data_IF_062620140904
#
_entry.id   IF_062620140904
#
_cell.length_a   1.000
_cell.length_b   1.000
_cell.length_c   1.000
_cell.angle_alpha   90.00
_cell.angle_beta   90.00
_cell.angle_gamma   90.00
#
_symmetry.space_group_name_H-M   'P 1'
#
loop_
_entity.id
_entity.type
_entity.pdbx_description
1 polymer ?
#
# COMPACT_ATOMS: atom_id res chain seq x y z
N UNK A 1 9.33 13.56 44.85
CA UNK A 1 10.36 13.90 43.35
C UNK A 1 10.70 12.90 42.76
N UNK A 2 10.67 11.85 42.84
CA UNK A 2 11.12 10.63 41.83
C UNK A 2 10.01 10.37 40.91
N UNK A 3 8.88 10.77 40.59
CA UNK A 3 7.74 10.54 39.66
C UNK A 3 7.67 10.66 38.48
N UNK A 4 8.76 11.93 38.15
CA UNK A 4 8.99 12.38 36.71
C UNK A 4 9.78 11.87 36.09
N UNK A 5 11.00 11.62 37.12
CA UNK A 5 12.37 11.13 35.98
C UNK A 5 11.84 9.80 35.66
N UNK A 6 11.07 8.61 36.25
CA UNK A 6 10.83 7.68 35.39
C UNK A 6 9.89 7.70 34.40
N UNK A 7 9.22 8.68 33.68
CA UNK A 7 8.48 8.59 33.12
C UNK A 7 9.01 8.81 31.23
N UNK A 8 10.23 10.17 31.44
CA UNK A 8 10.99 9.99 30.11
C UNK A 8 11.81 8.48 29.36
N UNK A 9 11.75 7.38 30.42
CA UNK A 9 12.25 6.27 30.39
C UNK A 9 11.06 5.35 29.56
N UNK A 10 10.01 5.31 30.11
CA UNK A 10 9.03 5.56 29.66
C UNK A 10 8.46 5.60 28.29
N UNK A 11 8.59 6.77 27.94
CA UNK A 11 8.53 7.32 26.49
C UNK A 11 9.89 6.62 25.51
N UNK A 12 10.67 7.01 25.87
CA UNK A 12 11.47 6.21 25.39
C UNK A 12 11.61 5.02 25.09
N UNK A 13 11.53 4.33 25.85
CA UNK A 13 10.80 2.57 25.60
C UNK A 13 9.50 2.64 24.78
N UNK A 14 8.64 3.23 24.63
CA UNK A 14 7.31 3.40 24.00
C UNK A 14 7.53 3.74 22.72
N UNK A 15 8.59 4.69 22.34
CA UNK A 15 8.84 4.85 21.12
C UNK A 15 10.10 3.79 19.98
N UNK A 16 10.25 3.44 21.00
CA UNK A 16 11.17 2.27 20.37
C UNK A 16 10.39 1.29 19.92
N UNK A 17 9.57 0.76 20.38
CA UNK A 17 8.50 -0.51 20.08
C UNK A 17 7.61 -0.22 18.71
N UNK A 18 7.60 1.34 18.93
CA UNK A 18 6.69 1.39 17.96
C UNK A 18 6.58 1.71 16.11
N UNK A 19 8.21 1.37 16.15
CA UNK A 19 8.97 1.44 14.94
C UNK A 19 9.23 0.51 13.50
N UNK A 20 8.34 -0.30 14.53
CA UNK A 20 8.26 -2.36 13.40
C UNK A 20 6.65 -1.78 12.65
N UNK A 21 5.66 -1.21 12.76
CA UNK A 21 4.48 -0.97 12.51
C UNK A 21 4.40 -0.03 11.17
N UNK A 22 4.86 -0.53 10.12
CA UNK A 22 4.95 -0.21 8.63
C UNK A 22 3.53 -1.02 8.10
N UNK A 23 2.30 -0.54 8.67
CA UNK A 23 0.75 -0.93 7.91
C UNK A 23 1.12 -0.41 6.22
N UNK A 24 1.64 -1.65 5.42
CA UNK A 24 1.14 -1.31 3.95
C UNK A 24 -0.32 -1.02 3.85
N UNK A 25 -1.03 0.21 3.72
CA UNK A 25 -2.45 0.14 2.90
C UNK A 25 -2.68 -0.59 1.76
N UNK A 26 -3.02 -2.18 2.16
CA UNK A 26 -3.56 -2.83 1.02
C UNK A 26 -4.77 -2.14 0.20
N UNK A 27 -4.42 -1.67 -1.14
CA UNK A 27 -5.31 -0.79 -1.31
C UNK A 27 -6.40 -1.81 -1.93
N UNK A 28 -7.84 -1.54 -1.82
CA UNK A 28 -8.88 -2.62 -1.62
C UNK A 28 -9.26 -2.86 -2.97
N UNK A 29 -8.55 -2.82 -4.23
CA UNK A 29 -9.50 -3.06 -5.52
C UNK A 29 -8.99 -4.22 -5.63
N UNK A 30 -9.44 -5.64 -6.03
CA UNK A 30 -9.29 -6.86 -6.90
C UNK A 30 -9.43 -6.79 -8.28
N UNK A 31 -8.30 -6.95 -8.94
CA UNK A 31 -8.46 -7.22 -10.83
C UNK A 31 -8.09 -8.51 -10.41
N UNK A 32 -8.57 -9.49 -11.86
CA UNK A 32 -8.84 -10.58 -12.21
C UNK A 32 -8.24 -10.57 -13.69
N UNK A 33 -7.08 -11.41 -13.65
CA UNK A 33 -6.85 -12.01 -15.09
C UNK A 33 -7.56 -11.18 -16.08
N UNK A 34 -7.49 -10.93 -17.17
CA UNK A 34 -8.44 -10.71 -18.43
C UNK A 34 -8.42 -12.53 -19.40
N UNK A 35 -9.57 -12.41 -19.77
CA UNK A 35 -9.73 -13.86 -20.68
C UNK A 35 -9.05 -14.84 -21.45
N UNK A 36 -7.82 -13.77 -21.60
CA UNK A 36 -6.64 -13.93 -22.70
C UNK A 36 -5.32 -14.40 -22.06
N UNK A 37 -5.05 -13.82 -20.91
CA UNK A 37 -3.72 -13.75 -20.00
C UNK A 37 -3.58 -14.58 -18.65
N UNK A 38 -2.24 -15.47 -18.70
CA UNK A 38 -1.54 -15.95 -18.00
C UNK A 38 -1.60 -15.13 -16.88
N UNK A 39 -1.70 -16.22 -15.14
CA UNK A 39 -1.79 -15.70 -14.31
C UNK A 39 0.06 -15.25 -13.84
N UNK A 40 0.94 -15.34 -14.72
CA UNK A 40 2.33 -15.27 -14.19
C UNK A 40 2.32 -13.53 -14.87
N UNK A 41 1.78 -13.28 -16.21
CA UNK A 41 1.70 -12.25 -16.84
C UNK A 41 0.75 -11.14 -16.10
N UNK A 42 -0.32 -11.60 -15.50
CA UNK A 42 -1.18 -10.56 -14.45
C UNK A 42 -0.12 -10.38 -13.27
N UNK A 43 0.15 -11.30 -12.58
CA UNK A 43 1.10 -10.66 -11.57
C UNK A 43 2.28 -9.85 -11.74
N UNK A 44 2.85 -9.91 -12.66
CA UNK A 44 4.16 -8.97 -13.16
C UNK A 44 3.31 -7.64 -13.60
N UNK A 45 2.42 -7.78 -14.42
CA UNK A 45 1.35 -6.31 -14.68
C UNK A 45 0.75 -5.69 -13.61
N UNK A 46 0.49 -6.38 -12.59
CA UNK A 46 -0.06 -6.04 -10.73
C UNK A 46 1.01 -5.28 -10.27
N UNK A 47 2.11 -5.72 -10.42
CA UNK A 47 3.38 -5.82 -9.49
C UNK A 47 3.78 -4.14 -9.98
N UNK A 48 3.83 -3.89 -11.84
CA UNK A 48 3.88 -3.00 -12.02
C UNK A 48 2.74 -1.85 -11.85
N UNK A 49 1.96 -1.86 -11.85
CA UNK A 49 1.10 -0.88 -11.79
C UNK A 49 0.58 -0.27 -10.09
N UNK A 50 1.12 -1.49 -9.04
CA UNK A 50 1.19 -1.08 -7.90
C UNK A 50 1.96 -0.04 -7.61
N UNK A 51 2.95 -0.25 -8.15
CA UNK A 51 4.40 0.59 -7.55
C UNK A 51 3.95 1.64 -8.72
N UNK A 52 3.79 1.87 -9.44
CA UNK A 52 2.98 3.07 -10.18
C UNK A 52 2.11 4.13 -9.31
N UNK A 53 1.26 3.35 -8.86
CA UNK A 53 0.07 4.06 -8.17
C UNK A 53 0.52 4.75 -6.42
N UNK A 54 1.70 3.49 -6.26
CA UNK A 54 2.11 3.77 -4.70
C UNK A 54 3.48 5.22 -4.97
N UNK A 55 3.73 5.28 -5.95
CA UNK A 55 4.33 6.87 -6.11
C UNK A 55 3.87 8.11 -6.41
N UNK A 56 2.53 8.27 -6.32
CA UNK A 56 1.77 8.87 -6.15
C UNK A 56 0.37 8.82 -5.37
N UNK A 57 0.21 8.25 -4.83
CA UNK A 57 -0.68 7.90 -3.21
C UNK A 57 -0.24 8.60 -2.07
N UNK A 58 -0.72 9.84 -1.71
CA UNK A 58 -0.89 9.77 -0.22
C UNK A 58 -1.55 9.21 0.30
N UNK A 59 -0.44 9.13 1.69
CA UNK A 59 -1.00 7.85 2.89
C UNK A 59 -2.68 7.59 2.96
N UNK A 60 -3.36 8.94 2.78
CA UNK A 60 -5.02 9.92 3.37
C UNK A 60 -5.48 9.47 2.23
N UNK A 61 -5.28 9.37 0.50
CA UNK A 61 -5.96 9.30 -0.19
C UNK A 61 -5.94 8.30 -1.33
N UNK A 62 -6.83 7.08 -1.04
CA UNK A 62 -6.98 6.23 -1.39
C UNK A 62 -7.73 6.28 -2.98
N UNK A 63 -8.61 7.26 -3.28
CA UNK A 63 -9.35 7.38 -4.16
C UNK A 63 -8.26 7.75 -5.60
N UNK A 64 -6.77 8.45 -4.89
CA UNK A 64 -5.47 8.71 -6.22
C UNK A 64 -5.28 7.39 -6.74
N UNK A 65 -4.73 6.50 -5.25
CA UNK A 65 -4.03 5.17 -5.70
C UNK A 65 -4.99 4.76 -7.13
N UNK A 66 -6.47 4.46 -6.61
CA UNK A 66 -7.09 3.49 -7.19
C UNK A 66 -7.14 3.91 -8.62
N UNK A 67 -7.93 5.35 -8.99
CA UNK A 67 -7.27 5.68 -10.42
C UNK A 67 -6.03 5.54 -10.49
N UNK A 68 -4.89 5.57 -10.15
CA UNK A 68 -3.66 5.11 -11.14
C UNK A 68 -3.72 3.99 -11.67
N UNK A 69 -4.11 2.86 -10.60
CA UNK A 69 -3.83 1.32 -10.81
C UNK A 69 -4.91 1.07 -11.62
N UNK A 70 -6.01 1.73 -11.83
CA UNK A 70 -7.46 1.12 -12.84
C UNK A 70 -6.26 1.30 -14.26
N UNK A 71 -5.89 3.23 -13.70
CA UNK A 71 -5.59 3.29 -15.37
C UNK A 71 -4.44 2.48 -16.50
N UNK A 72 -3.96 1.98 -15.65
CA UNK A 72 -2.25 1.21 -15.49
C UNK A 72 -3.17 -0.12 -16.17
N UNK A 73 -3.88 -0.92 -15.48
CA UNK A 73 -4.86 -1.57 -15.48
C UNK A 73 -5.25 -2.59 -16.75
N UNK A 74 -6.15 -0.99 -16.96
CA UNK A 74 -6.34 -0.92 -18.17
C UNK A 74 -5.90 -0.88 -19.79
N UNK A 75 -5.06 0.26 -19.48
CA UNK A 75 -3.78 0.28 -20.24
C UNK A 75 -2.75 -1.11 -20.96
N UNK A 76 -2.82 -2.39 -19.79
CA UNK A 76 -2.45 -3.67 -19.55
C UNK A 76 -3.54 -4.43 -20.65
N UNK A 77 -4.68 -4.06 -20.34
CA UNK A 77 -6.18 -5.01 -20.83
C UNK A 77 -5.86 -6.01 -20.17
N UNK A 78 -5.87 -5.66 -18.55
CA UNK A 78 -6.45 -6.29 -17.52
C UNK A 78 -7.81 -6.16 -17.89
N UNK A 79 -8.85 -6.97 -17.02
CA UNK A 79 -10.30 -6.71 -16.61
C UNK A 79 -10.50 -6.34 -14.92
N UNK A 80 -11.25 -5.32 -15.26
CA UNK A 80 -11.27 -4.65 -13.34
C UNK A 80 -13.08 -5.05 -13.17
N UNK A 81 -13.38 -5.32 -12.53
CA UNK A 81 -15.00 -5.36 -11.79
C UNK A 81 -15.86 -3.96 -11.89
#
# INVERSE_FOLDING_TARGET
MTAVTRWPFAIVAGLLLAACARVPSRPGILALPGTAKNADEFRSDDAVCRQAAAIEAKATEKWRYDMTYLQCMYAKGNQIP
#
